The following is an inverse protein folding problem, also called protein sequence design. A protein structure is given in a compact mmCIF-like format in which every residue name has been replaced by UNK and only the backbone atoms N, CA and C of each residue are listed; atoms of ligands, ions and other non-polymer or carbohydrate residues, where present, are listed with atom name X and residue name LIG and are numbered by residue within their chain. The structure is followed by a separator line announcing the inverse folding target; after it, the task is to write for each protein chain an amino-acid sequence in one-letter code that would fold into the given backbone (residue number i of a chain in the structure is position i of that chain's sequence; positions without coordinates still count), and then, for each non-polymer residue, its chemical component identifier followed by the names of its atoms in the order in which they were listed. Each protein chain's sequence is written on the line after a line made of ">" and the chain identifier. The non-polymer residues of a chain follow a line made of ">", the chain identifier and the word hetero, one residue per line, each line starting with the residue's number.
data_IF_001261907095
#
_entry.id   IF_001261907095
#
_cell.length_a   1.000
_cell.length_b   1.000
_cell.length_c   1.000
_cell.angle_alpha   90.00
_cell.angle_beta   90.00
_cell.angle_gamma   90.00
#
_symmetry.space_group_name_H-M   'P 1'
#
loop_
_entity.id
_entity.type
_entity.pdbx_description
1 polymer ?
#
# COMPACT_ATOMS: atom_id res chain seq x y z
N UNK A 1 -10.31 -21.48 14.46
CA UNK A 1 -10.71 -20.38 13.88
C UNK A 1 -10.63 -20.78 12.44
N UNK A 2 -10.79 -21.14 11.30
CA UNK A 2 -10.46 -20.62 10.12
C UNK A 2 -10.32 -19.10 9.99
N UNK A 3 -8.84 -19.14 9.86
CA UNK A 3 -8.32 -17.68 9.31
C UNK A 3 -8.60 -17.81 7.57
N UNK A 4 -9.74 -16.55 7.30
CA UNK A 4 -9.81 -15.92 6.10
C UNK A 4 -8.46 -15.36 5.51
N UNK A 5 -7.99 -16.02 4.58
CA UNK A 5 -6.97 -15.75 3.81
C UNK A 5 -6.94 -14.57 2.82
N UNK A 6 -6.27 -13.38 2.62
CA UNK A 6 -6.91 -12.85 1.71
C UNK A 6 -5.28 -12.29 1.05
N UNK A 7 -5.16 -11.61 0.11
CA UNK A 7 -3.98 -10.84 -0.41
C UNK A 7 -4.03 -9.39 -0.31
N UNK A 8 -3.22 -9.26 0.36
CA UNK A 8 -2.86 -8.00 0.39
C UNK A 8 -2.08 -6.92 -0.47
N UNK A 9 -2.40 -5.87 -1.48
CA UNK A 9 -1.32 -5.61 -2.43
C UNK A 9 -1.03 -4.31 -1.99
N UNK A 10 -0.02 -3.97 -1.92
CA UNK A 10 1.10 -2.82 -1.74
C UNK A 10 1.46 -2.12 -2.97
N UNK A 11 1.43 -1.03 -3.17
CA UNK A 11 1.81 -0.50 -4.29
C UNK A 11 3.07 0.88 -3.99
N UNK A 12 2.90 1.46 -2.86
CA UNK A 12 3.78 2.61 -2.31
C UNK A 12 4.67 1.83 -1.02
N UNK A 13 5.21 2.48 -0.33
CA UNK A 13 6.29 2.33 0.94
C UNK A 13 5.70 0.72 1.56
N UNK A 14 4.92 -0.10 1.49
CA UNK A 14 4.81 -1.34 2.27
C UNK A 14 4.90 -2.32 0.58
N UNK A 15 5.34 -1.87 -0.26
CA UNK A 15 6.22 -2.86 -1.46
C UNK A 15 7.50 -3.54 -0.63
N UNK A 16 8.24 -2.61 0.33
CA UNK A 16 9.19 -2.97 1.31
C UNK A 16 8.69 -4.09 2.52
N UNK A 17 9.55 -4.81 2.46
CA UNK A 17 9.11 -6.35 3.72
C UNK A 17 9.65 -5.30 4.71
N UNK A 18 10.39 -5.01 4.94
CA UNK A 18 10.82 -3.96 6.55
C UNK A 18 9.67 -3.17 6.96
N UNK A 19 8.72 -2.59 5.86
CA UNK A 19 8.32 -1.32 6.08
C UNK A 19 6.84 -2.03 6.53
N UNK A 20 6.27 -3.32 5.94
CA UNK A 20 5.46 -3.54 6.16
C UNK A 20 5.38 -5.08 7.42
N UNK A 21 6.62 -5.08 7.59
CA UNK A 21 7.03 -5.56 9.32
C UNK A 21 7.14 -4.90 10.06
N UNK A 22 6.66 -3.41 9.79
CA UNK A 22 6.48 -2.52 11.03
C UNK A 22 4.82 -2.45 11.76
N UNK A 23 4.24 -2.56 10.34
CA UNK A 23 2.56 -2.79 10.75
C UNK A 23 2.15 -4.04 11.15
N UNK A 24 2.98 -5.11 11.23
CA UNK A 24 2.71 -6.44 11.83
C UNK A 24 3.48 -6.45 13.10
N UNK A 25 4.96 -6.72 13.22
CA UNK A 25 5.25 -6.49 14.44
C UNK A 25 5.11 -4.78 15.27
N UNK A 26 5.36 -4.22 15.16
CA UNK A 26 5.29 -2.89 15.53
C UNK A 26 6.58 -2.63 15.26
N UNK A 27 6.83 -1.08 15.34
CA UNK A 27 8.43 -0.23 15.60
C UNK A 27 7.90 0.45 14.30
N UNK A 28 9.34 0.87 14.31
CA UNK A 28 9.42 2.23 13.02
C UNK A 28 10.84 2.24 12.06
N UNK A 29 10.04 1.81 10.78
CA UNK A 29 11.45 1.93 9.42
C UNK A 29 12.66 3.09 9.47
N UNK A 30 13.64 2.98 8.82
CA UNK A 30 14.37 3.93 8.99
C UNK A 30 13.86 5.35 8.24
N UNK A 31 14.01 6.56 8.78
CA UNK A 31 14.01 7.81 7.93
C UNK A 31 12.18 7.89 8.14
N UNK A 32 11.01 7.06 8.93
CA UNK A 32 9.96 7.52 9.10
C UNK A 32 9.91 8.17 10.38
N UNK A 33 8.80 9.17 10.35
CA UNK A 33 8.79 9.97 11.56
C UNK A 33 7.68 9.43 12.76
N UNK A 34 7.17 8.40 12.50
CA UNK A 34 6.23 7.39 13.04
C UNK A 34 6.26 5.83 13.42
N UNK A 35 6.32 5.59 14.44
CA UNK A 35 6.09 4.48 15.19
C UNK A 35 4.75 3.73 14.59
N UNK A 36 4.58 2.61 14.35
CA UNK A 36 3.89 1.77 14.14
C UNK A 36 3.33 0.72 15.56
N UNK A 37 1.64 1.03 15.72
CA UNK A 37 2.16 -0.22 17.10
C UNK A 37 1.84 -1.54 17.00
N UNK A 38 1.89 -2.20 15.63
CA UNK A 38 1.97 -3.59 14.75
C UNK A 38 0.04 -3.76 15.34
N UNK A 39 -0.03 -5.59 14.56
CA UNK A 39 -0.86 -5.80 14.44
C UNK A 39 -1.46 -6.71 15.78
N UNK A 40 -2.53 -7.23 16.25
CA UNK A 40 -2.93 -8.28 17.06
C UNK A 40 -2.38 -9.38 16.53
N UNK A 41 -2.21 -9.98 15.82
CA UNK A 41 -0.76 -11.21 14.70
C UNK A 41 0.04 -10.49 14.05
N UNK A 42 1.65 -10.27 14.54
CA UNK A 42 2.67 -10.26 14.73
C UNK A 42 3.33 -10.84 13.59
N UNK A 43 2.69 -12.10 13.20
CA UNK A 43 3.38 -13.28 12.32
C UNK A 43 3.94 -12.79 11.05
N UNK A 44 4.71 -12.75 10.05
CA UNK A 44 4.74 -12.50 8.67
C UNK A 44 3.82 -12.95 7.90
N UNK A 45 4.09 -12.94 6.92
CA UNK A 45 2.47 -12.85 5.89
C UNK A 45 2.99 -14.36 5.38
N UNK A 46 2.21 -15.38 4.90
CA UNK A 46 2.29 -16.59 4.59
C UNK A 46 2.91 -16.59 3.90
N UNK A 47 3.12 -15.77 2.79
CA UNK A 47 4.18 -16.06 1.46
C UNK A 47 3.84 -14.71 0.07
N UNK A 48 4.66 -14.01 -0.84
CA UNK A 48 4.27 -13.21 -0.99
C UNK A 48 4.63 -12.95 -2.26
N UNK A 49 4.56 -12.03 -3.19
CA UNK A 49 4.63 -12.06 -4.90
C UNK A 49 4.83 -10.63 -5.43
N UNK A 50 5.44 -10.83 -6.57
CA UNK A 50 5.38 -9.13 -7.18
C UNK A 50 4.11 -9.75 -8.30
N UNK A 51 3.48 -8.49 -8.59
CA UNK A 51 2.06 -8.38 -8.90
C UNK A 51 2.00 -7.11 -9.81
N UNK A 52 1.19 -6.98 -10.87
CA UNK A 52 1.03 -5.65 -11.90
C UNK A 52 -0.36 -5.82 -11.77
N UNK A 53 -0.63 -4.23 -10.82
CA UNK A 53 -2.25 -3.92 -11.01
C UNK A 53 -2.47 -3.42 -12.31
N UNK A 54 -3.64 -2.87 -12.77
CA UNK A 54 -4.35 -2.66 -14.38
C UNK A 54 -4.26 -1.36 -14.50
N UNK A 55 -4.32 -0.54 -12.96
CA UNK A 55 -4.46 0.73 -12.35
C UNK A 55 -3.29 1.81 -12.60
N UNK A 56 -3.41 3.46 -12.32
CA UNK A 56 -2.38 4.00 -12.39
C UNK A 56 -1.78 4.37 -11.35
N UNK A 57 -0.61 4.61 -10.84
CA UNK A 57 0.10 5.15 -9.76
C UNK A 57 0.14 6.56 -9.82
N UNK A 58 -0.16 7.21 -8.31
CA UNK A 58 0.51 9.00 -8.61
C UNK A 58 0.50 9.20 -7.01
N UNK A 59 1.39 10.39 -6.77
CA UNK A 59 1.80 10.77 -5.67
C UNK A 59 1.01 11.88 -5.29
N UNK A 60 0.61 12.43 -4.17
CA UNK A 60 -0.77 13.29 -3.79
C UNK A 60 -0.27 13.86 -2.31
N UNK A 61 -0.53 14.90 -2.16
CA UNK A 61 -0.88 15.06 -0.75
C UNK A 61 0.74 15.01 0.68
N UNK A 62 0.67 15.54 1.57
CA UNK A 62 1.75 15.63 2.50
C UNK A 62 0.93 14.34 3.69
N UNK A 63 2.70 13.16 3.52
CA UNK A 63 2.70 12.50 5.02
C UNK A 63 3.08 13.29 6.13
N UNK A 64 2.27 12.85 7.34
CA UNK A 64 2.40 12.92 8.51
C UNK A 64 3.75 11.57 8.53
N UNK A 65 4.12 11.11 8.06
CA UNK A 65 5.18 9.75 8.46
C UNK A 65 6.70 10.07 7.64
N UNK A 66 6.21 10.67 6.22
CA UNK A 66 7.91 10.71 5.38
C UNK A 66 8.17 11.96 4.87
N UNK A 67 7.35 13.23 5.57
CA UNK A 67 7.40 14.40 4.70
C UNK A 67 7.25 14.66 3.59
N UNK A 68 6.40 14.63 2.50
CA UNK A 68 6.13 14.55 1.10
C UNK A 68 5.11 13.89 0.94
N UNK A 69 4.50 13.61 -0.47
CA UNK A 69 3.68 12.93 -1.06
C UNK A 69 3.72 11.43 -0.72
N UNK A 70 2.27 11.38 -0.45
CA UNK A 70 2.31 9.88 -0.64
C UNK A 70 1.77 8.93 -1.80
N UNK A 71 1.76 7.50 -2.08
CA UNK A 71 1.36 6.58 -3.47
C UNK A 71 -0.02 7.13 -3.02
N UNK A 72 -0.85 7.18 -4.58
CA UNK A 72 -2.28 6.82 -4.39
C UNK A 72 -2.32 5.79 -5.71
N UNK A 73 -3.66 5.00 -5.87
CA UNK A 73 -3.87 4.15 -7.05
C UNK A 73 -5.22 4.84 -7.55
N UNK A 74 -5.26 5.02 -9.18
CA UNK A 74 -6.48 5.45 -9.44
C UNK A 74 -6.81 4.32 -10.44
N UNK A 75 -7.66 3.18 -9.72
CA UNK A 75 -8.21 1.90 -10.45
C UNK A 75 -8.82 2.15 -11.66
N UNK A 76 -8.94 3.35 -12.31
CA UNK A 76 -9.94 3.99 -13.01
C UNK A 76 -8.86 4.32 -14.78
N UNK A 77 -7.86 4.77 -14.23
CA UNK A 77 -7.16 5.10 -15.02
C UNK A 77 -5.87 3.97 -15.40
N UNK A 78 -5.18 3.80 -16.48
CA UNK A 78 -4.85 2.57 -17.24
C UNK A 78 -3.42 2.37 -16.58
N UNK A 79 -2.64 1.74 -15.94
CA UNK A 79 -1.45 1.18 -15.45
C UNK A 79 -0.70 1.35 -16.77
N UNK A 80 0.61 0.26 -16.16
CA UNK A 80 0.89 -0.56 -15.16
C UNK A 80 0.85 -0.02 -14.02
N UNK A 81 0.52 -0.68 -12.70
CA UNK A 81 1.11 0.05 -11.12
C UNK A 81 2.17 -1.29 -10.89
N UNK A 82 3.68 -1.39 -10.47
CA UNK A 82 4.03 -2.43 -10.49
C UNK A 82 4.02 -2.24 -8.67
N UNK A 83 3.64 -3.76 -7.91
CA UNK A 83 3.07 -4.09 -7.05
C UNK A 83 3.48 -5.43 -6.35
N UNK A 84 3.42 -5.38 -4.85
CA UNK A 84 3.42 -6.46 -4.40
C UNK A 84 2.48 -7.15 -3.57
N UNK A 85 1.91 -9.00 -3.50
CA UNK A 85 0.78 -8.91 -2.77
C UNK A 85 1.10 -9.58 -2.06
N UNK A 86 1.05 -10.01 -0.65
CA UNK A 86 1.07 -10.30 0.96
C UNK A 86 -0.35 -11.25 1.12
N UNK A 87 0.25 -12.55 1.19
CA UNK A 87 -0.77 -13.24 1.72
C UNK A 87 -0.59 -13.16 3.38
N UNK A 88 -2.43 -12.69 3.50
CA UNK A 88 -2.02 -12.45 5.29
C UNK A 88 -3.90 -12.77 5.39
N UNK A 89 -3.97 -13.05 6.78
CA UNK A 89 -5.40 -13.05 7.55
C UNK A 89 -6.41 -11.76 7.33
N UNK A 90 -7.31 -11.66 7.11
CA UNK A 90 -8.38 -10.72 7.12
C UNK A 90 -7.96 -10.13 8.21
N UNK A 91 -8.19 -10.36 9.19
CA UNK A 91 -7.43 -9.62 10.76
C UNK A 91 -6.20 -9.06 10.61
N UNK A 92 -5.42 -9.72 9.68
CA UNK A 92 -3.81 -8.84 9.79
C UNK A 92 -4.27 -8.00 8.96
N UNK A 93 -4.96 -7.67 7.48
CA UNK A 93 -5.33 -6.92 6.63
C UNK A 93 -6.05 -5.43 7.37
N UNK A 94 -6.88 -6.15 8.12
CA UNK A 94 -8.12 -5.09 8.85
C UNK A 94 -6.67 -4.02 10.21
N UNK A 95 -5.93 -4.56 10.35
CA UNK A 95 -4.84 -4.13 11.79
C UNK A 95 -4.16 -3.24 10.79
N UNK A 96 -3.46 -3.65 9.67
CA UNK A 96 -2.98 -2.99 8.66
C UNK A 96 -3.60 -1.86 7.90
N UNK A 97 -4.82 -1.68 7.71
CA UNK A 97 -5.77 -0.62 7.48
C UNK A 97 -6.39 0.02 8.86
N UNK A 98 -6.44 -0.50 10.09
CA UNK A 98 -6.48 0.41 10.56
C UNK A 98 -5.56 1.68 11.32
N UNK A 99 -4.02 1.07 11.17
CA UNK A 99 -2.94 1.90 11.51
C UNK A 99 -3.09 2.78 10.37
N UNK A 100 -3.22 2.11 9.03
CA UNK A 100 -2.82 3.55 7.58
C UNK A 100 -3.95 4.56 7.91
N UNK A 101 -5.37 4.46 8.80
CA UNK A 101 -6.42 5.14 9.05
C UNK A 101 -6.31 5.83 10.20
N UNK A 102 -4.89 5.91 10.94
CA UNK A 102 -4.30 6.16 12.17
C UNK A 102 -5.31 6.30 13.09
N UNK A 103 -5.87 4.74 13.29
CA UNK A 103 -6.83 3.85 14.17
C UNK A 103 -6.01 3.10 14.70
N UNK A 104 -6.23 2.55 16.31
CA UNK A 104 -5.78 1.24 16.77
C UNK A 104 -6.44 0.04 15.86
N UNK A 105 -5.60 -1.03 15.93
CA UNK A 105 -5.85 -2.09 15.42
C UNK A 105 -6.98 -2.76 16.86
N UNK A 106 -7.83 -3.03 16.24
CA UNK A 106 -9.31 -4.06 17.15
C UNK A 106 -10.04 -5.02 16.35
N UNK A 107 -10.44 -5.71 17.42
CA UNK A 107 -11.55 -6.53 16.43
C UNK A 107 -12.71 -6.56 15.95
N UNK A 108 -13.45 -6.99 15.87
CA UNK A 108 -15.08 -6.67 15.13
C UNK A 108 -15.52 -5.37 14.91
N UNK A 109 -14.21 -4.76 13.95
CA UNK A 109 -14.73 -3.22 12.82
C UNK A 109 -15.47 -4.05 11.90
N UNK A 110 -16.16 -2.64 11.70
CA UNK A 110 -17.03 -2.74 10.39
C UNK A 110 -16.00 -3.67 9.24
N UNK A 111 -14.95 -2.89 8.92
CA UNK A 111 -13.81 -3.81 8.13
C UNK A 111 -13.82 -4.71 7.54
N UNK A 112 -13.47 -5.45 9.13
CA UNK A 112 -12.90 -6.67 9.51
C UNK A 112 -14.42 -7.74 8.80
N UNK A 113 -15.53 -7.28 9.30
CA UNK A 113 -16.79 -8.12 8.97
C UNK A 113 -17.07 -7.85 7.11
N UNK A 114 -16.93 -6.62 6.56
CA UNK A 114 -16.60 -6.49 5.38
C UNK A 114 -15.96 -7.46 4.41
N UNK A 115 -14.49 -7.45 4.86
CA UNK A 115 -13.48 -8.02 4.34
C UNK A 115 -13.74 -9.53 4.62
N UNK A 116 -13.96 -9.94 5.11
CA UNK A 116 -14.36 -11.82 5.80
C UNK A 116 -15.55 -11.97 4.75
N UNK A 117 -16.53 -11.20 4.62
CA UNK A 117 -17.71 -11.33 3.61
C UNK A 117 -17.18 -10.95 1.93
N UNK A 118 -16.23 -10.75 1.92
CA UNK A 118 -15.48 -10.14 0.55
C UNK A 118 -16.35 -9.37 0.13
N UNK A 119 -16.27 -8.26 -0.99
CA UNK A 119 -16.90 -7.40 -1.76
C UNK A 119 -15.89 -7.35 -3.17
N UNK A 120 -16.82 -6.68 -4.11
CA UNK A 120 -16.27 -6.38 -5.43
C UNK A 120 -15.83 -4.88 -5.58
N UNK A 121 -15.08 -4.14 -6.06
CA UNK A 121 -14.88 -2.70 -6.21
C UNK A 121 -14.40 -2.62 -5.37
N UNK A 122 -14.68 -1.17 -4.84
CA UNK A 122 -14.70 -0.25 -3.73
C UNK A 122 -15.44 -0.23 -2.67
N UNK A 123 -14.81 -0.37 -1.54
CA UNK A 123 -15.54 0.21 -0.20
C UNK A 123 -14.78 1.13 0.88
N UNK A 124 -15.50 2.30 0.89
CA UNK A 124 -15.06 3.36 2.10
C UNK A 124 -15.46 3.27 3.08
N UNK A 125 -14.10 3.11 3.81
CA UNK A 125 -14.13 2.55 5.71
C UNK A 125 -13.84 3.64 6.16
N UNK A 126 -13.67 5.14 5.68
CA UNK A 126 -14.06 6.25 6.25
C UNK A 126 -13.73 7.50 5.94
N UNK A 127 -13.98 8.44 6.14
CA UNK A 127 -14.33 10.18 5.43
C UNK A 127 -12.81 10.50 5.24
N UNK A 128 -11.63 9.84 5.79
CA UNK A 128 -10.21 10.19 5.10
C UNK A 128 -9.97 9.98 3.60
N UNK A 129 -8.40 10.68 3.27
CA UNK A 129 -7.80 10.51 1.88
C UNK A 129 -7.33 8.90 1.78
N UNK A 130 -6.68 8.27 2.31
CA UNK A 130 -6.66 6.91 2.62
C UNK A 130 -7.60 5.42 3.19
N UNK A 131 -9.04 5.92 2.99
CA UNK A 131 -9.71 5.10 3.36
C UNK A 131 -10.63 4.26 2.80
N UNK A 132 -9.82 3.75 1.82
CA UNK A 132 -11.11 3.33 0.71
C UNK A 132 -9.79 1.92 0.05
N UNK A 133 -10.79 0.88 0.51
CA UNK A 133 -10.52 -0.10 -0.16
C UNK A 133 -10.80 -0.42 -1.25
N UNK A 134 -9.95 -1.17 -1.94
CA UNK A 134 -10.20 -1.70 -3.62
C UNK A 134 -10.00 -3.33 -3.64
N UNK A 135 -11.03 -4.12 -4.46
CA UNK A 135 -10.69 -5.37 -4.58
C UNK A 135 -10.22 -5.25 -6.18
N UNK A 136 -9.07 -5.67 -6.34
CA UNK A 136 -7.91 -5.54 -7.40
C UNK A 136 -7.90 -6.77 -8.29
N UNK A 137 -8.74 -7.12 -8.01
CA UNK A 137 -9.10 -9.06 -8.53
C UNK A 137 -8.58 -10.12 -7.91
N UNK A 138 -8.08 -11.27 -8.20
CA UNK A 138 -8.15 -12.36 -7.77
C UNK A 138 -6.54 -13.36 -7.72
N UNK A 139 -6.12 -13.73 -7.37
CA UNK A 139 -4.96 -14.43 -6.99
C UNK A 139 -4.71 -15.76 -5.98
N UNK A 140 -4.62 -16.55 -6.81
CA UNK A 140 -4.79 -18.39 -6.80
C UNK A 140 -5.86 -18.40 -5.88
N UNK A 141 -7.34 -17.94 -6.64
CA UNK A 141 -8.61 -17.99 -5.82
C UNK A 141 -8.58 -17.09 -4.61
N UNK A 142 -7.81 -16.52 -4.41
CA UNK A 142 -8.28 -15.71 -3.24
C UNK A 142 -8.35 -13.81 -3.51
N UNK A 143 -8.99 -12.77 -2.68
CA UNK A 143 -9.14 -11.79 -3.14
C UNK A 143 -8.36 -10.57 -3.04
N UNK A 144 -7.95 -9.85 -3.87
CA UNK A 144 -6.40 -9.00 -3.64
C UNK A 144 -7.39 -7.66 -3.20
N UNK A 145 -6.78 -7.16 -2.19
CA UNK A 145 -7.29 -5.84 -1.43
C UNK A 145 -5.90 -4.68 -1.22
N UNK A 146 -6.26 -3.62 -1.81
CA UNK A 146 -5.55 -2.40 -1.11
C UNK A 146 -6.27 -1.48 -0.94
N UNK A 147 -5.62 -0.19 -0.66
CA UNK A 147 -6.10 0.82 0.31
C UNK A 147 -5.78 2.08 -0.84
N UNK A 148 -6.77 2.65 -1.08
CA UNK A 148 -5.89 4.10 -2.14
C UNK A 148 -6.81 5.26 -1.28
N UNK A 149 -7.12 6.07 -2.16
CA UNK A 149 -8.11 7.73 -2.16
C UNK A 149 -9.29 7.57 -2.60
N UNK A 150 -10.82 7.89 -2.58
CA UNK A 150 -11.50 8.01 -3.69
C UNK A 150 -11.27 8.89 -4.65
N UNK A 151 -10.30 9.71 -4.56
CA UNK A 151 -9.81 10.94 -5.40
C UNK A 151 -8.88 9.83 -6.58
N UNK A 152 -9.45 10.83 -7.81
CA UNK A 152 -8.57 10.16 -9.04
C UNK A 152 -7.52 11.18 -9.33
N UNK A 153 -6.39 10.98 -10.14
CA UNK A 153 -5.09 10.53 -10.65
C UNK A 153 -5.02 12.41 -10.97
N UNK A 154 -6.50 13.02 -11.59
CA UNK A 154 -6.65 13.78 -12.43
C UNK A 154 -7.29 14.66 -12.09
N UNK A 155 -7.81 14.76 -10.63
CA UNK A 155 -8.41 15.82 -9.76
C UNK A 155 -8.02 16.05 -8.67
N UNK A 156 -6.35 15.53 -8.78
CA UNK A 156 -5.81 15.81 -7.41
C UNK A 156 -4.53 16.50 -8.14
N UNK A 157 -3.74 17.90 -6.67
CA UNK A 157 -2.70 18.07 -7.45
C UNK A 157 -1.32 17.19 -7.09
N UNK A 158 -0.76 17.02 -8.03
CA UNK A 158 0.83 16.30 -7.86
C UNK A 158 1.73 16.75 -6.89
N UNK A 159 2.34 16.02 -6.11
CA UNK A 159 3.53 16.21 -5.28
C UNK A 159 4.57 15.63 -5.63
N UNK A 160 5.61 15.73 -4.54
CA UNK A 160 6.55 14.94 -5.17
C UNK A 160 7.11 14.06 -3.28
N UNK A 161 7.32 13.01 -3.67
CA UNK A 161 7.50 12.19 -2.24
C UNK A 161 9.12 12.89 -1.88
N UNK A 162 9.03 12.09 -0.63
CA UNK A 162 10.71 12.46 -0.09
C UNK A 162 11.46 11.65 -0.56
N UNK A 163 12.56 11.67 -0.36
CA UNK A 163 13.89 10.28 -0.83
C UNK A 163 13.78 9.38 0.45
N UNK A 164 13.79 9.72 1.59
CA UNK A 164 13.20 8.44 2.48
C UNK A 164 11.69 7.28 2.43
N UNK A 165 10.56 8.31 1.00
CA UNK A 165 10.09 7.06 1.31
C UNK A 165 10.06 6.55 -0.23
N UNK A 166 11.10 7.05 -0.83
CA UNK A 166 11.21 6.48 -2.39
C UNK A 166 12.01 5.88 -2.21
N UNK A 167 13.16 5.42 -1.03
CA UNK A 167 14.55 4.74 -0.75
C UNK A 167 13.33 3.49 -0.59
N UNK A 168 11.86 3.43 0.20
CA UNK A 168 11.51 2.22 0.59
C UNK A 168 10.73 1.70 -0.59
N UNK A 169 10.54 2.29 -1.55
CA UNK A 169 9.38 1.88 -2.90
C UNK A 169 10.24 1.11 -3.81
N UNK A 170 11.96 1.75 -3.84
CA UNK A 170 12.77 0.88 -4.76
C UNK A 170 13.50 -0.03 -4.00
N UNK A 171 13.59 -0.33 -2.44
CA UNK A 171 14.20 -1.14 -1.68
C UNK A 171 12.70 -2.82 -1.89
N UNK A 172 11.77 -2.25 -1.87
CA UNK A 172 10.45 -3.10 -2.21
C UNK A 172 10.34 -3.09 -3.52
N UNK A 173 10.68 -2.83 -4.96
CA UNK A 173 10.78 -3.33 -6.00
C UNK A 173 11.88 -4.28 -6.57
N UNK A 174 13.06 -3.80 -5.63
CA UNK A 174 14.24 -4.57 -5.97
C UNK A 174 14.18 -6.11 -5.35
N UNK A 175 13.45 -5.93 -3.85
CA UNK A 175 12.97 -7.48 -3.66
C UNK A 175 12.23 -8.21 -3.83
N UNK A 176 11.28 -7.77 -4.63
CA UNK A 176 9.85 -8.22 -5.15
C UNK A 176 10.17 -8.89 -6.39
N UNK A 177 10.17 -7.72 -7.02
CA UNK A 177 10.41 -8.23 -8.74
C UNK A 177 12.05 -8.31 -9.40
N UNK A 178 12.70 -8.39 -8.43
CA UNK A 178 14.32 -8.54 -8.80
C UNK A 178 15.08 -7.52 -9.57
N UNK A 179 14.52 -6.17 -9.84
CA UNK A 179 14.68 -5.10 -10.59
C UNK A 179 16.31 -4.75 -10.72
N UNK A 180 17.12 -4.31 -11.19
CA UNK A 180 18.05 -3.94 -11.10
C UNK A 180 17.86 -1.78 -10.93
N UNK A 181 18.98 -1.20 -10.28
CA UNK A 181 18.60 0.76 -9.85
C UNK A 181 18.11 1.03 -11.14
N UNK A 182 18.67 0.92 -12.48
CA UNK A 182 18.26 1.85 -13.85
C UNK A 182 16.81 1.28 -14.28
N UNK A 183 16.23 0.19 -13.76
CA UNK A 183 14.79 -0.21 -14.21
C UNK A 183 14.00 0.67 -13.12
N UNK A 184 14.49 0.75 -11.81
CA UNK A 184 13.69 0.79 -10.88
C UNK A 184 13.89 2.52 -10.84
N UNK A 185 15.05 3.38 -11.35
CA UNK A 185 14.56 5.02 -11.59
C UNK A 185 13.63 5.07 -12.50
N UNK A 186 13.81 3.99 -14.16
CA UNK A 186 12.92 4.72 -15.47
C UNK A 186 11.87 4.44 -14.93
N UNK A 187 11.34 3.16 -13.83
CA UNK A 187 9.96 2.98 -13.93
C UNK A 187 9.05 4.38 -12.77
N UNK A 188 10.32 4.69 -11.68
CA UNK A 188 9.65 5.80 -10.72
C UNK A 188 9.73 7.33 -11.68
N UNK A 189 10.58 7.35 -12.62
CA UNK A 189 10.23 8.72 -13.68
C UNK A 189 8.98 8.52 -14.18
N UNK A 190 8.18 7.84 -14.35
CA UNK A 190 6.84 7.92 -15.40
C UNK A 190 5.70 8.29 -14.25
N UNK A 191 6.20 8.12 -13.04
CA UNK A 191 5.13 9.29 -12.11
C UNK A 191 5.50 10.20 -11.14
N UNK A 192 7.02 10.72 -11.07
CA UNK A 192 7.50 11.37 -10.58
C UNK A 192 6.52 12.81 -11.69
N UNK A 193 6.07 13.59 -10.80
CA UNK A 193 6.16 15.03 -11.43
C UNK A 193 7.83 16.12 -12.02
N UNK A 194 7.25 16.59 -13.09
CA UNK A 194 8.47 16.64 -14.23
C UNK A 194 9.48 17.83 -13.21
N UNK A 195 9.33 18.60 -12.32
CA UNK A 195 10.38 19.31 -11.23
C UNK A 195 11.02 18.24 -10.35
N UNK A 196 10.74 17.24 -10.16
CA UNK A 196 11.04 16.27 -9.27
C UNK A 196 12.13 15.57 -9.88
N UNK A 197 11.78 15.40 -11.24
CA UNK A 197 13.01 14.39 -12.48
C UNK A 197 13.83 15.02 -12.31
N UNK A 198 14.46 16.26 -12.35
CA UNK A 198 15.30 17.28 -12.47
C UNK A 198 16.23 17.35 -11.63
N UNK A 199 16.44 16.82 -10.63
CA UNK A 199 17.25 16.98 -8.96
C UNK A 199 17.68 15.22 -9.06
N UNK A 200 17.66 14.56 -9.97
CA UNK A 200 19.02 13.42 -10.19
C UNK A 200 20.12 13.77 -11.14
#
# INVERSE_FOLDING_TARGET
>A
MSSHEVWYVSYGSNLSRERLNCYLAGGRPPGALRAQPGARDPRPPAEDRPVELSGRLYFWGASTTWEGATAFYDHHSPGPTAARAYRVTVAQLTDIAEQEMHREPRAGTALEAVLTRGFDGAYRAGPGRYETMVNAGTLDGLPMYTFTSPHRADTSPHAAPSEPYLAMIRAGLAESHGWDRETIETYLGTWLPAEAALRR
#
